data_IF_309034466795
#
_entry.id   IF_309034466795
#
_cell.length_a   1.000
_cell.length_b   1.000
_cell.length_c   1.000
_cell.angle_alpha   90.00
_cell.angle_beta   90.00
_cell.angle_gamma   90.00
#
_symmetry.space_group_name_H-M   'P 1'
#
loop_
_entity.id
_entity.type
_entity.pdbx_description
1 polymer ?
#
# COMPACT_ATOMS: atom_id res chain seq x y z
N UNK A 1 -9.61 24.06 -8.12
CA UNK A 1 -9.51 23.16 -6.32
C UNK A 1 -9.08 23.97 -5.55
N UNK A 2 -9.51 24.52 -4.21
CA UNK A 2 -9.76 25.55 -3.09
C UNK A 2 -8.89 24.75 -2.45
N UNK A 3 -7.63 24.85 -1.82
CA UNK A 3 -7.24 23.97 -0.87
C UNK A 3 -8.01 23.96 1.14
N UNK A 4 -8.80 24.52 0.70
CA UNK A 4 -9.72 24.87 1.84
C UNK A 4 -10.82 23.90 1.37
N UNK A 5 -10.88 23.39 0.28
CA UNK A 5 -11.86 21.86 0.19
C UNK A 5 -11.37 20.64 0.56
N UNK A 6 -10.53 20.50 0.55
CA UNK A 6 -9.87 19.46 1.13
C UNK A 6 -9.74 19.18 2.31
N UNK A 7 -9.88 20.58 3.37
CA UNK A 7 -9.95 20.77 4.43
C UNK A 7 -11.57 19.94 5.09
N UNK A 8 -12.30 19.90 4.46
CA UNK A 8 -14.08 19.95 4.84
C UNK A 8 -13.87 18.10 4.28
N UNK A 9 -13.11 17.53 3.30
CA UNK A 9 -13.07 16.70 3.06
C UNK A 9 -12.18 16.13 3.64
N UNK A 10 -12.34 14.65 4.89
CA UNK A 10 -11.76 14.06 5.36
C UNK A 10 -10.77 13.55 4.53
N UNK A 11 -9.38 13.77 4.73
CA UNK A 11 -8.40 13.23 3.92
C UNK A 11 -7.95 11.25 3.91
N UNK A 12 -8.62 11.24 4.84
CA UNK A 12 -8.52 9.32 5.29
C UNK A 12 -9.84 9.23 6.19
N UNK A 13 -10.40 8.26 5.72
CA UNK A 13 -11.40 7.15 6.66
C UNK A 13 -10.94 6.51 7.35
N UNK A 14 -11.32 6.41 8.39
CA UNK A 14 -10.84 5.57 9.85
C UNK A 14 -12.35 4.67 9.72
N UNK A 15 -12.01 3.53 9.84
CA UNK A 15 -13.18 2.63 9.81
C UNK A 15 -13.19 2.07 10.80
N UNK A 16 -12.72 1.69 12.24
CA UNK A 16 -12.97 1.79 13.87
C UNK A 16 -11.71 2.32 14.29
N UNK A 17 -12.42 2.93 15.35
CA UNK A 17 -11.87 3.61 16.38
C UNK A 17 -11.38 5.08 15.58
N UNK A 18 -10.64 6.11 16.63
CA UNK A 18 -9.91 7.25 16.22
C UNK A 18 -8.43 7.73 15.50
N UNK A 19 -7.76 7.66 15.09
CA UNK A 19 -7.00 7.99 14.56
C UNK A 19 -5.97 9.12 15.99
N UNK A 20 -4.73 8.69 16.44
CA UNK A 20 -4.30 9.40 17.40
C UNK A 20 -3.47 10.60 16.28
N UNK A 21 -2.71 11.70 17.10
CA UNK A 21 -2.39 12.78 16.39
C UNK A 21 -0.76 11.91 15.55
N UNK A 22 -0.26 11.35 16.18
CA UNK A 22 1.19 10.24 16.13
C UNK A 22 0.71 9.12 15.13
N UNK A 23 -0.18 8.41 15.15
CA UNK A 23 -0.54 8.15 13.80
C UNK A 23 -1.21 8.66 12.79
N UNK A 24 -1.52 9.90 12.52
CA UNK A 24 -1.70 10.47 11.39
C UNK A 24 -0.35 11.40 10.74
N UNK A 25 0.48 11.28 12.05
CA UNK A 25 1.77 11.79 11.87
C UNK A 25 2.97 10.80 10.83
N UNK A 26 2.43 9.50 11.35
CA UNK A 26 3.37 8.33 11.20
C UNK A 26 3.21 8.42 9.25
N UNK A 27 1.71 8.12 9.06
CA UNK A 27 0.92 8.19 7.74
C UNK A 27 1.77 8.84 6.89
N UNK A 28 1.18 10.34 7.73
CA UNK A 28 2.07 11.38 6.61
C UNK A 28 3.44 11.48 6.32
N UNK A 29 4.24 11.15 7.36
CA UNK A 29 5.69 10.35 7.03
C UNK A 29 6.07 9.41 5.76
N UNK A 30 5.02 8.16 6.09
CA UNK A 30 5.43 7.35 5.22
C UNK A 30 4.63 7.92 3.95
N UNK A 31 3.67 8.95 3.13
CA UNK A 31 3.58 9.22 2.31
C UNK A 31 4.36 10.02 1.44
N UNK A 32 4.98 11.12 2.43
CA UNK A 32 5.79 12.29 1.94
C UNK A 32 7.61 11.18 1.38
N UNK A 33 7.58 10.42 2.30
CA UNK A 33 8.71 9.12 1.97
C UNK A 33 8.22 8.49 0.36
N UNK A 34 7.51 8.15 0.47
CA UNK A 34 6.74 7.20 -1.20
C UNK A 34 6.94 8.47 -2.06
N UNK A 35 6.28 9.64 -2.03
CA UNK A 35 6.18 10.57 -2.62
C UNK A 35 7.34 10.68 -3.39
N UNK A 36 8.66 11.57 -2.31
CA UNK A 36 9.79 11.57 -2.45
C UNK A 36 10.70 10.58 -3.20
N UNK A 37 10.17 9.02 -3.27
CA UNK A 37 10.82 8.09 -3.77
C UNK A 37 11.21 7.79 -5.33
N UNK A 38 11.69 8.38 -5.77
CA UNK A 38 12.17 8.40 -7.45
C UNK A 38 12.43 6.45 -7.86
N UNK A 39 11.54 5.85 -8.14
CA UNK A 39 12.42 4.41 -8.53
C UNK A 39 13.07 4.64 -9.49
N UNK A 40 14.30 4.03 -9.14
CA UNK A 40 15.41 3.85 -10.40
C UNK A 40 14.74 3.51 -11.45
N UNK A 41 15.62 4.03 -12.72
CA UNK A 41 14.95 3.13 -14.08
C UNK A 41 15.37 1.48 -13.93
N UNK A 42 14.29 0.67 -14.10
CA UNK A 42 14.58 -0.78 -13.68
C UNK A 42 14.51 -0.31 -15.45
N UNK A 43 15.07 -1.36 -16.01
CA UNK A 43 15.08 -1.89 -17.56
C UNK A 43 13.79 -2.57 -17.14
N UNK A 44 12.61 -1.99 -18.56
CA UNK A 44 11.65 -2.37 -18.48
C UNK A 44 11.30 -4.15 -19.05
N UNK A 45 10.60 -4.53 -17.53
CA UNK A 45 10.65 -5.93 -17.36
C UNK A 45 8.97 -5.89 -18.58
N UNK A 46 8.51 -6.63 -19.33
CA UNK A 46 7.01 -6.72 -19.88
C UNK A 46 6.59 -6.89 -19.20
N UNK A 47 5.51 -5.88 -18.95
CA UNK A 47 4.82 -5.33 -17.86
C UNK A 47 3.61 -6.63 -18.05
N UNK A 48 3.39 -7.58 -16.72
CA UNK A 48 2.49 -8.20 -16.95
C UNK A 48 1.68 -7.73 -17.27
N UNK A 49 0.61 -7.29 -18.32
CA UNK A 49 -0.70 -6.86 -18.03
C UNK A 49 -1.88 -7.23 -17.55
N UNK A 50 -1.36 -8.07 -16.83
CA UNK A 50 -2.61 -8.85 -15.54
C UNK A 50 -1.59 -9.18 -14.36
N UNK A 51 -2.51 -8.34 -13.44
CA UNK A 51 -1.73 -8.69 -12.06
C UNK A 51 -1.95 -10.35 -12.35
N UNK A 52 -0.86 -10.99 -12.00
CA UNK A 52 -0.57 -12.03 -11.56
C UNK A 52 -0.84 -12.90 -10.11
N UNK A 53 -2.53 -12.72 -9.76
CA UNK A 53 -3.25 -13.20 -8.92
C UNK A 53 -3.18 -14.84 -9.11
N UNK A 54 -2.75 -15.20 -8.50
CA UNK A 54 -2.62 -16.61 -8.25
C UNK A 54 -3.89 -17.86 -8.07
N UNK A 55 -4.17 -18.16 -8.91
CA UNK A 55 -5.51 -19.09 -8.42
C UNK A 55 -5.02 -19.95 -7.02
N UNK A 56 -5.19 -19.55 -5.74
CA UNK A 56 -5.34 -20.00 -4.75
C UNK A 56 -5.43 -21.28 -4.37
N UNK A 57 -6.62 -21.74 -5.20
CA UNK A 57 -7.00 -23.25 -5.70
C UNK A 57 -6.14 -24.00 -6.41
N UNK A 58 -5.08 -23.67 -7.16
CA UNK A 58 -4.55 -24.25 -7.94
C UNK A 58 -3.15 -24.32 -6.83
N UNK A 59 -2.63 -23.16 -6.14
CA UNK A 59 -1.52 -23.70 -5.22
C UNK A 59 -1.70 -24.93 -4.60
N UNK A 60 -0.75 -25.90 -4.29
CA UNK A 60 -0.68 -26.77 -3.24
C UNK A 60 -0.75 -25.98 -2.04
N UNK A 61 -1.77 -26.63 -1.16
CA UNK A 61 -1.81 -25.81 0.63
C UNK A 61 -0.69 -25.68 0.90
N UNK A 62 -0.89 -25.15 2.45
CA UNK A 62 -0.19 -25.06 3.19
C UNK A 62 0.30 -26.44 3.30
N UNK A 63 2.20 -26.34 3.07
CA UNK A 63 3.30 -27.17 3.31
C UNK A 63 3.84 -27.19 4.57
N UNK A 64 3.24 -26.76 5.72
CA UNK A 64 3.94 -27.30 7.13
C UNK A 64 4.60 -25.59 7.67
N UNK A 65 4.37 -25.58 8.85
CA UNK A 65 4.79 -24.09 9.66
C UNK A 65 6.05 -23.00 9.56
N UNK A 66 6.79 -23.91 8.13
CA UNK A 66 8.31 -23.37 7.73
C UNK A 66 7.59 -22.71 6.39
N UNK A 67 6.68 -22.43 5.82
CA UNK A 67 6.52 -22.02 4.47
C UNK A 67 6.46 -20.71 4.23
N UNK A 68 6.52 -20.09 5.31
CA UNK A 68 5.90 -18.74 5.01
C UNK A 68 7.58 -18.25 5.06
N UNK A 69 8.58 -18.86 5.83
CA UNK A 69 9.96 -18.49 5.71
C UNK A 69 11.10 -18.14 4.36
N UNK A 70 10.21 -18.95 3.32
CA UNK A 70 11.27 -18.27 2.12
C UNK A 70 10.35 -17.69 1.16
#
# INVERSE_FOLDING_TARGET
MNPADISDRSLVRVEKGEASEEELAALTAVLLARAAHRPAEVPAQPHATAARWRRLERQRGFHGARSWQR
#
